data_IF_055927868519
#
_entry.id   IF_055927868519
#
_cell.length_a   1.000
_cell.length_b   1.000
_cell.length_c   1.000
_cell.angle_alpha   90.00
_cell.angle_beta   90.00
_cell.angle_gamma   90.00
#
_symmetry.space_group_name_H-M   'P 1'
#
loop_
_entity.id
_entity.type
_entity.pdbx_description
1 polymer ?
#
# COMPACT_ATOMS: atom_id res chain seq x y z
N UNK A 1 -42.55 -11.02 70.64
CA UNK A 1 -41.92 -9.76 70.81
C UNK A 1 -40.55 -8.96 70.01
N UNK A 2 -40.64 -8.17 69.21
CA UNK A 2 -40.00 -7.60 68.14
C UNK A 2 -38.80 -7.35 68.45
N UNK A 3 -37.66 -7.78 67.20
CA UNK A 3 -36.28 -7.18 67.36
C UNK A 3 -36.07 -6.67 65.98
N UNK A 4 -35.80 -5.50 66.02
CA UNK A 4 -35.40 -4.57 64.56
C UNK A 4 -33.86 -4.59 64.70
N UNK A 5 -33.24 -5.18 63.59
CA UNK A 5 -31.54 -4.57 63.48
C UNK A 5 -31.39 -4.25 62.65
N UNK A 6 -31.27 -3.40 62.69
CA UNK A 6 -30.61 -1.74 61.55
C UNK A 6 -29.30 -2.72 61.18
N UNK A 7 -28.91 -2.47 60.10
CA UNK A 7 -27.82 -3.00 59.54
C UNK A 7 -27.25 -1.27 58.77
N UNK A 8 -26.96 -0.78 58.94
CA UNK A 8 -25.54 0.37 58.41
C UNK A 8 -25.02 0.00 57.45
N UNK A 9 -25.19 0.33 56.25
CA UNK A 9 -24.10 0.15 55.14
C UNK A 9 -22.99 1.15 55.07
N UNK A 10 -21.53 0.94 55.29
CA UNK A 10 -20.25 1.64 55.58
C UNK A 10 -20.08 1.67 53.60
N UNK A 11 -20.62 2.64 52.96
CA UNK A 11 -20.06 2.69 51.41
C UNK A 11 -18.51 3.77 51.96
N UNK A 12 -16.97 2.48 51.53
CA UNK A 12 -15.89 2.62 51.39
C UNK A 12 -15.64 3.82 49.68
N UNK A 13 -15.59 4.76 49.56
CA UNK A 13 -15.46 4.98 48.61
C UNK A 13 -13.34 5.14 48.37
N UNK A 14 -13.20 4.08 47.43
CA UNK A 14 -11.99 4.45 47.18
C UNK A 14 -11.33 4.79 46.51
N UNK A 15 -10.93 5.93 46.57
CA UNK A 15 -9.90 7.12 45.58
C UNK A 15 -8.98 6.30 44.57
N UNK A 16 -9.34 6.25 43.61
CA UNK A 16 -8.19 5.46 42.47
C UNK A 16 -7.41 6.53 41.87
N UNK A 17 -5.49 6.32 42.09
CA UNK A 17 -5.11 7.85 41.44
C UNK A 17 -4.77 7.20 40.51
N UNK A 18 -5.41 7.79 39.11
CA UNK A 18 -5.28 7.13 37.70
C UNK A 18 -4.15 7.61 37.54
N UNK A 19 -2.63 7.31 37.42
CA UNK A 19 -1.64 7.69 36.41
C UNK A 19 -1.87 7.82 34.60
N UNK A 20 -2.03 8.96 34.69
CA UNK A 20 -1.86 9.36 32.81
C UNK A 20 -0.07 8.70 32.18
N UNK A 21 -0.02 7.76 31.88
CA UNK A 21 1.29 7.83 31.23
C UNK A 21 1.13 8.09 29.45
N UNK A 22 1.76 9.56 29.77
CA UNK A 22 1.72 10.15 28.09
C UNK A 22 2.53 9.70 27.56
N UNK A 23 2.37 8.83 26.41
CA UNK A 23 3.74 8.30 25.49
C UNK A 23 4.27 9.33 24.96
N UNK A 24 5.75 9.16 25.23
CA UNK A 24 6.64 10.64 24.22
C UNK A 24 7.04 9.71 22.68
N UNK A 25 6.90 10.72 21.85
CA UNK A 25 7.13 10.11 21.15
C UNK A 25 8.35 9.99 20.69
N UNK A 26 9.04 9.13 19.96
CA UNK A 26 10.45 8.30 19.60
C UNK A 26 10.97 10.02 18.76
N UNK A 27 12.44 9.67 18.75
CA UNK A 27 13.61 10.81 18.38
C UNK A 27 13.01 10.76 16.89
N UNK A 28 12.77 9.91 15.99
CA UNK A 28 13.12 9.21 14.70
C UNK A 28 11.08 9.99 14.53
N UNK A 29 10.37 9.70 15.54
CA UNK A 29 9.28 9.93 14.92
C UNK A 29 9.19 11.75 14.77
N UNK A 30 9.60 12.24 16.25
CA UNK A 30 9.63 13.79 15.94
C UNK A 30 10.81 14.62 14.88
N UNK A 31 11.96 13.46 14.69
CA UNK A 31 12.60 13.75 13.34
C UNK A 31 11.93 14.21 12.23
N UNK A 32 10.79 13.13 12.12
CA UNK A 32 10.07 12.90 10.59
C UNK A 32 8.88 14.32 10.84
N UNK A 33 8.34 14.63 11.83
CA UNK A 33 7.57 15.81 12.43
C UNK A 33 8.47 17.63 12.04
N UNK A 34 9.64 17.00 12.24
CA UNK A 34 10.51 18.49 12.28
C UNK A 34 10.72 18.57 10.83
N UNK A 35 10.52 17.68 10.16
CA UNK A 35 11.12 17.47 8.53
C UNK A 35 10.19 17.58 7.97
N UNK A 36 8.87 17.82 8.20
CA UNK A 36 7.83 17.88 7.76
C UNK A 36 7.17 19.58 7.80
N UNK A 37 7.09 19.88 8.93
CA UNK A 37 7.42 21.01 9.54
C UNK A 37 7.88 22.23 8.48
N UNK A 38 9.17 21.32 8.13
CA UNK A 38 10.28 22.02 7.66
C UNK A 38 9.91 22.52 6.26
N UNK A 39 9.09 21.28 5.49
CA UNK A 39 9.03 21.54 4.60
C UNK A 39 7.61 21.93 4.14
N UNK A 40 7.14 21.86 5.06
CA UNK A 40 5.41 22.81 4.89
C UNK A 40 5.74 24.39 4.90
N UNK A 41 6.88 25.15 5.11
CA UNK A 41 7.07 26.27 4.48
C UNK A 41 8.04 26.74 3.44
N UNK A 42 8.41 27.65 2.38
CA UNK A 42 8.63 28.57 1.88
C UNK A 42 10.48 28.36 2.80
N UNK A 43 11.03 27.44 2.21
CA UNK A 43 12.82 27.70 2.76
C UNK A 43 13.78 28.11 1.89
N UNK A 44 14.70 28.68 2.36
CA UNK A 44 15.98 29.00 1.86
C UNK A 44 16.95 27.76 1.79
N UNK A 45 17.37 27.32 1.16
CA UNK A 45 18.08 26.24 0.70
C UNK A 45 19.60 26.19 -0.16
N UNK A 46 20.47 26.34 -0.10
CA UNK A 46 22.12 26.47 -0.89
C UNK A 46 21.75 27.56 -1.86
N UNK A 47 21.25 28.76 -1.19
CA UNK A 47 21.09 29.78 -2.24
C UNK A 47 19.73 30.26 -2.85
N UNK A 48 18.78 29.16 -2.78
CA UNK A 48 17.66 28.73 -3.64
C UNK A 48 16.33 28.68 -2.32
N UNK A 49 15.02 29.43 -2.85
CA UNK A 49 14.31 29.70 -2.36
C UNK A 49 13.30 27.86 -2.80
N UNK A 50 13.14 27.16 -2.15
CA UNK A 50 12.13 26.20 -2.41
C UNK A 50 10.52 26.59 -1.92
N UNK A 51 9.72 25.87 -2.56
CA UNK A 51 7.82 25.50 -2.48
C UNK A 51 7.76 25.05 -0.93
N UNK A 52 6.56 25.38 -0.81
CA UNK A 52 5.89 24.77 0.24
C UNK A 52 5.53 23.20 -0.35
N UNK A 53 6.00 22.18 0.38
CA UNK A 53 5.93 21.12 0.14
C UNK A 53 4.77 20.30 1.19
N UNK A 54 4.33 18.92 0.49
CA UNK A 54 3.22 18.26 1.28
C UNK A 54 4.24 17.41 2.23
N UNK A 55 3.42 17.09 3.02
CA UNK A 55 4.38 16.45 4.42
C UNK A 55 4.83 14.48 3.86
N UNK A 56 5.95 14.12 4.25
CA UNK A 56 6.36 13.13 4.14
C UNK A 56 5.32 11.65 4.67
N UNK A 57 5.55 10.49 3.69
CA UNK A 57 4.58 9.94 4.34
C UNK A 57 5.48 9.05 5.20
N UNK A 58 5.43 8.26 6.21
CA UNK A 58 6.04 7.24 6.97
C UNK A 58 6.04 6.06 6.69
N UNK A 59 7.13 5.15 5.97
CA UNK A 59 6.82 3.76 5.40
C UNK A 59 8.21 3.45 6.06
N UNK A 60 6.97 1.85 7.00
CA UNK A 60 8.12 0.96 7.56
C UNK A 60 9.31 0.29 6.66
N UNK A 61 9.39 0.05 5.57
CA UNK A 61 10.06 -0.62 4.58
C UNK A 61 11.61 0.47 4.59
N UNK A 62 11.09 2.01 4.69
CA UNK A 62 12.22 2.65 4.55
C UNK A 62 12.98 2.75 5.74
N UNK A 63 12.61 2.32 6.98
CA UNK A 63 13.24 1.97 8.23
C UNK A 63 14.31 1.12 7.91
N UNK A 64 15.71 1.56 7.60
CA UNK A 64 16.23 0.85 7.30
C UNK A 64 17.56 0.93 8.41
N UNK A 65 18.61 -0.30 9.09
CA UNK A 65 19.38 -0.20 10.22
C UNK A 65 20.73 1.38 9.87
N UNK A 66 21.11 1.89 10.83
CA UNK A 66 21.75 3.32 10.87
C UNK A 66 23.11 3.05 10.43
N UNK A 67 23.73 1.98 10.78
CA UNK A 67 25.06 1.23 10.24
C UNK A 67 24.77 0.79 9.04
N UNK A 68 23.40 0.29 8.04
CA UNK A 68 24.00 -0.75 7.29
C UNK A 68 24.66 0.16 6.03
N UNK A 69 25.25 -0.97 5.82
CA UNK A 69 26.22 -0.95 4.53
C UNK A 69 25.62 -1.64 3.32
N UNK A 70 25.87 -0.87 1.85
CA UNK A 70 25.15 -1.99 1.11
C UNK A 70 24.36 -0.82 -0.06
N UNK A 71 24.40 -1.68 -1.28
CA UNK A 71 23.27 -0.86 -2.33
C UNK A 71 21.96 -0.72 -1.37
N UNK A 72 21.32 0.26 -1.91
CA UNK A 72 20.11 0.65 -0.83
C UNK A 72 18.89 0.20 -1.73
N UNK A 73 19.03 0.51 -3.04
CA UNK A 73 18.23 0.11 -4.34
C UNK A 73 17.90 -1.75 -3.78
N UNK A 74 19.11 -2.53 -3.87
CA UNK A 74 19.25 -4.03 -3.64
C UNK A 74 17.97 -4.34 -2.43
N UNK A 75 18.40 -3.43 -1.04
CA UNK A 75 17.83 -3.60 -0.22
C UNK A 75 16.12 -3.51 -0.30
N UNK A 76 15.73 -1.96 -0.83
CA UNK A 76 14.38 -2.10 -0.90
C UNK A 76 13.55 -2.76 -2.02
N UNK A 77 14.21 -3.72 -2.82
CA UNK A 77 13.78 -4.55 -3.57
C UNK A 77 13.47 -5.45 -3.19
N UNK A 78 14.49 -6.02 -1.87
CA UNK A 78 14.12 -7.45 -0.97
C UNK A 78 12.86 -6.87 -0.30
N UNK A 79 12.66 -5.92 0.32
CA UNK A 79 11.25 -5.12 1.33
C UNK A 79 10.53 -4.50 0.28
N UNK A 80 10.65 -4.92 -1.15
CA UNK A 80 9.38 -4.72 -1.53
C UNK A 80 9.13 -3.97 -1.88
N UNK A 81 9.91 -2.53 -1.93
CA UNK A 81 9.07 -1.12 -2.21
C UNK A 81 9.43 -0.82 -3.74
N UNK A 82 8.32 -0.49 -4.32
CA UNK A 82 8.65 0.20 -5.71
C UNK A 82 9.13 1.18 -5.25
N UNK A 83 10.19 1.48 -6.01
CA UNK A 83 10.38 2.93 -6.11
C UNK A 83 11.26 3.46 -8.06
N UNK A 84 10.95 5.21 -7.94
CA UNK A 84 11.35 5.20 -9.03
C UNK A 84 13.24 5.58 -9.02
N UNK A 85 13.09 6.49 -7.16
CA UNK A 85 14.35 6.79 -6.67
C UNK A 85 14.32 7.45 -5.17
N UNK A 86 15.53 6.49 -4.95
CA UNK A 86 15.41 6.73 -3.36
C UNK A 86 16.86 7.64 -2.93
N UNK A 87 17.32 8.35 -1.78
CA UNK A 87 18.25 8.62 -1.42
C UNK A 87 18.41 8.64 0.17
N UNK A 88 19.13 8.06 0.50
CA UNK A 88 19.87 8.21 1.93
C UNK A 88 20.50 9.58 3.07
N UNK A 89 20.27 9.62 3.78
CA UNK A 89 21.32 11.13 4.86
C UNK A 89 21.97 9.75 5.68
N UNK A 90 22.92 9.90 5.97
CA UNK A 90 23.71 9.78 6.97
C UNK A 90 24.41 10.70 7.97
N UNK A 91 23.68 10.76 9.52
CA UNK A 91 24.26 11.21 10.39
C UNK A 91 24.90 11.00 11.65
N UNK A 92 26.18 11.27 12.06
CA UNK A 92 26.79 10.82 12.80
C UNK A 92 27.13 11.79 14.18
N UNK A 93 26.72 11.63 15.14
CA UNK A 93 26.87 12.74 16.62
C UNK A 93 25.39 13.47 17.04
N UNK A 94 24.40 13.82 16.13
CA UNK A 94 23.54 14.00 16.58
C UNK A 94 22.86 13.09 17.98
N UNK A 95 22.21 13.96 19.22
CA UNK A 95 22.07 13.02 20.20
C UNK A 95 20.30 13.20 20.47
N UNK A 96 19.19 13.56 19.83
CA UNK A 96 18.18 14.21 19.81
C UNK A 96 17.65 14.51 18.42
N UNK A 97 16.24 14.49 18.07
CA UNK A 97 15.87 14.43 16.75
C UNK A 97 15.90 16.06 16.67
N UNK A 98 16.45 17.42 17.64
CA UNK A 98 16.16 18.63 17.31
C UNK A 98 17.70 19.06 16.48
N UNK A 99 18.90 18.06 17.80
CA UNK A 99 20.52 18.43 16.74
C UNK A 99 20.14 17.80 15.17
N UNK A 100 19.50 16.44 15.38
CA UNK A 100 19.79 15.78 13.72
C UNK A 100 19.23 17.19 13.01
N UNK A 101 17.91 17.20 13.13
CA UNK A 101 17.26 18.44 12.21
C UNK A 101 18.01 19.70 11.89
N UNK A 102 19.16 20.16 12.93
CA UNK A 102 20.15 20.96 12.77
C UNK A 102 20.94 20.81 11.74
N UNK A 103 20.97 19.09 11.69
CA UNK A 103 22.25 18.76 10.77
C UNK A 103 21.50 18.58 9.40
N UNK A 104 20.75 18.25 9.53
CA UNK A 104 19.36 17.79 8.20
C UNK A 104 19.54 19.66 7.60
N UNK A 105 19.08 20.35 7.90
CA UNK A 105 18.89 22.18 7.75
C UNK A 105 20.24 22.56 7.19
N UNK A 106 21.30 22.20 7.65
CA UNK A 106 22.73 22.79 7.59
C UNK A 106 23.53 22.34 6.33
N UNK A 107 23.63 20.85 6.31
CA UNK A 107 24.04 19.99 5.09
C UNK A 107 23.14 19.47 4.23
N UNK A 108 21.53 19.23 4.49
CA UNK A 108 21.15 18.13 3.50
C UNK A 108 19.82 18.81 3.28
N UNK A 109 19.52 20.37 2.91
CA UNK A 109 18.32 21.22 2.81
C UNK A 109 17.83 20.61 1.88
N UNK A 110 18.72 20.67 0.52
CA UNK A 110 18.31 20.21 -0.94
C UNK A 110 17.15 18.83 -0.84
N UNK A 111 18.13 18.05 -0.19
CA UNK A 111 17.53 16.37 -0.35
C UNK A 111 16.50 16.64 0.51
N UNK A 112 16.33 16.76 1.65
CA UNK A 112 14.81 16.92 2.32
C UNK A 112 13.53 17.85 1.68
N UNK A 113 13.89 18.77 0.77
CA UNK A 113 13.32 19.88 -0.11
C UNK A 113 13.20 19.53 -1.41
N UNK A 114 13.44 18.37 -1.97
CA UNK A 114 13.32 17.76 -3.24
C UNK A 114 11.74 17.33 -3.40
N UNK A 115 10.75 18.18 -4.40
CA UNK A 115 9.56 17.59 -4.25
C UNK A 115 8.98 16.14 -5.04
N UNK A 116 10.44 15.80 -5.43
CA UNK A 116 9.97 14.22 -5.72
C UNK A 116 10.32 12.83 -4.79
N UNK A 117 10.50 13.36 -3.68
CA UNK A 117 10.57 12.45 -2.88
C UNK A 117 9.35 13.24 -1.33
N UNK A 118 8.48 11.84 -1.86
CA UNK A 118 6.96 11.50 -0.71
C UNK A 118 6.50 10.84 0.50
N UNK A 119 7.66 9.86 0.74
CA UNK A 119 8.19 8.91 1.48
C UNK A 119 9.01 8.78 1.95
N UNK A 120 9.17 8.63 3.64
CA UNK A 120 10.96 8.95 4.32
C UNK A 120 10.53 7.55 5.74
N UNK A 121 11.51 7.00 6.02
CA UNK A 121 11.39 6.29 7.01
C UNK A 121 12.85 6.63 7.75
N UNK A 122 13.28 6.94 8.88
CA UNK A 122 14.00 7.17 10.01
C UNK A 122 14.54 5.87 11.01
N UNK A 123 15.97 6.13 11.22
CA UNK A 123 16.11 5.33 12.20
C UNK A 123 17.04 5.83 12.98
N UNK A 124 17.39 4.93 13.85
CA UNK A 124 18.27 6.10 14.65
C UNK A 124 19.47 4.61 15.58
N UNK A 125 20.47 4.45 15.56
CA UNK A 125 21.50 3.37 16.16
C UNK A 125 22.46 4.50 16.79
N UNK A 126 22.26 4.54 18.81
CA UNK A 126 23.04 5.29 19.27
C UNK A 126 22.80 6.31 18.86
N UNK A 127 24.31 7.50 18.43
CA UNK A 127 24.29 9.00 17.84
C UNK A 127 24.42 8.66 16.17
N UNK A 128 23.97 7.59 15.26
CA UNK A 128 24.11 7.35 14.02
C UNK A 128 22.75 7.25 13.83
N UNK A 129 22.48 8.06 12.65
CA UNK A 129 20.82 8.25 12.13
C UNK A 129 20.80 8.05 10.76
N UNK A 130 19.73 7.19 10.14
CA UNK A 130 19.48 7.15 8.75
C UNK A 130 18.41 7.63 8.26
N UNK A 131 18.68 8.45 7.58
CA UNK A 131 17.21 9.43 6.87
C UNK A 131 16.71 8.89 5.83
N UNK A 132 15.86 7.92 5.28
CA UNK A 132 15.80 7.30 3.72
C UNK A 132 14.15 8.20 2.60
N UNK A 133 15.02 9.17 2.23
CA UNK A 133 13.52 9.86 1.45
C UNK A 133 13.58 8.62 0.22
N UNK A 134 12.31 8.41 -0.68
CA UNK A 134 12.05 7.80 -1.06
C UNK A 134 10.93 8.57 -2.22
N UNK A 135 10.52 7.91 -3.31
CA UNK A 135 9.52 8.51 -4.78
C UNK A 135 9.12 6.86 -4.80
N UNK A 136 7.48 6.53 -4.80
CA UNK A 136 7.52 5.02 -4.95
C UNK A 136 7.24 5.45 -6.41
N UNK A 137 7.08 4.35 -6.69
CA UNK A 137 6.87 4.00 -8.25
C UNK A 137 5.41 4.36 -8.17
N UNK A 138 4.28 4.57 -7.45
CA UNK A 138 2.53 4.06 -7.53
C UNK A 138 2.81 5.45 -6.89
N UNK A 139 1.31 6.86 -7.01
CA UNK A 139 1.27 7.82 -6.25
C UNK A 139 0.13 7.47 -5.21
N UNK A 140 -0.19 6.24 -5.50
CA UNK A 140 -1.20 5.44 -4.34
C UNK A 140 -0.65 4.95 -3.23
N UNK A 141 -0.63 5.00 -2.17
CA UNK A 141 -0.02 4.15 -1.35
C UNK A 141 -0.72 2.81 -1.13
N UNK A 142 -0.38 1.72 -1.99
CA UNK A 142 -0.99 0.42 -1.88
C UNK A 142 -0.60 -0.52 -1.10
N UNK A 143 -1.25 -1.07 -0.20
CA UNK A 143 -0.83 -2.06 0.41
C UNK A 143 -0.24 -3.33 -0.37
N UNK A 144 -0.25 -4.10 0.64
CA UNK A 144 0.31 -5.93 -0.13
C UNK A 144 -0.76 -6.08 -1.18
N UNK A 145 -0.22 -7.39 -2.07
CA UNK A 145 -0.89 -7.20 -2.87
C UNK A 145 -2.99 -8.22 -2.56
N UNK A 146 -2.48 -8.65 -1.71
CA UNK A 146 -3.71 -9.31 -0.69
C UNK A 146 -4.85 -8.38 -0.76
N UNK A 147 -4.12 -7.57 0.34
CA UNK A 147 -4.82 -6.46 0.71
C UNK A 147 -5.61 -5.31 -0.22
N UNK A 148 -4.90 -4.84 -1.04
CA UNK A 148 -5.45 -4.28 -2.55
C UNK A 148 -6.09 -4.92 -4.01
N UNK A 149 -5.97 -6.65 -3.54
CA UNK A 149 -6.96 -7.59 -4.34
C UNK A 149 -8.06 -7.38 -3.60
N UNK A 150 -8.36 -8.05 -2.27
CA UNK A 150 -9.71 -7.63 -1.40
C UNK A 150 -10.47 -6.34 -1.43
N UNK A 151 -9.84 -5.12 -1.50
CA UNK A 151 -10.36 -3.95 -2.20
C UNK A 151 -11.00 -4.37 -3.76
N UNK A 152 -10.61 -4.66 -4.49
CA UNK A 152 -10.70 -4.96 -5.81
C UNK A 152 -11.94 -5.55 -5.76
N UNK A 153 -12.10 -6.59 -4.78
CA UNK A 153 -13.04 -7.93 -4.57
C UNK A 153 -14.24 -6.91 -4.21
N UNK A 154 -14.30 -6.23 -2.41
CA UNK A 154 -15.01 -5.45 -2.55
C UNK A 154 -16.02 -4.46 -3.51
N UNK A 155 -14.85 -3.55 -4.36
CA UNK A 155 -15.53 -2.77 -5.10
C UNK A 155 -16.64 -3.49 -7.18
N UNK A 156 -16.01 -4.52 -6.96
CA UNK A 156 -16.79 -5.70 -8.14
C UNK A 156 -17.69 -5.90 -7.27
N UNK A 157 -17.86 -6.74 -5.98
CA UNK A 157 -19.27 -7.06 -5.46
C UNK A 157 -20.28 -5.84 -5.14
N UNK A 158 -19.83 -4.51 -4.99
CA UNK A 158 -20.26 -3.41 -5.01
C UNK A 158 -21.47 -2.91 -6.53
N UNK A 159 -20.22 -3.24 -7.29
CA UNK A 159 -20.49 -2.91 -8.56
C UNK A 159 -21.54 -4.05 -8.67
N UNK A 160 -21.70 -5.80 -8.84
CA UNK A 160 -22.67 -6.52 -8.79
C UNK A 160 -24.10 -6.64 -8.28
N UNK A 161 -24.37 -5.73 -7.04
CA UNK A 161 -25.27 -5.64 -6.47
C UNK A 161 -26.09 -4.47 -7.06
N UNK A 162 -25.67 -4.04 -8.31
CA UNK A 162 -26.12 -3.33 -9.37
C UNK A 162 -26.78 -3.95 -10.34
N UNK A 163 -28.01 -3.33 -10.76
CA UNK A 163 -28.24 -3.75 -12.40
C UNK A 163 -27.21 -3.31 -13.15
N UNK A 164 -26.86 -3.47 -14.16
CA UNK A 164 -25.57 -2.47 -15.42
C UNK A 164 -25.85 -2.34 -16.69
N UNK A 165 -25.45 -1.57 -17.22
CA UNK A 165 -25.14 -1.89 -19.31
C UNK A 165 -23.71 -1.92 -19.62
N UNK A 166 -23.26 -3.00 -19.63
CA UNK A 166 -22.16 -3.32 -20.56
C UNK A 166 -22.01 -3.24 -21.82
N UNK A 167 -21.64 -1.98 -22.18
CA UNK A 167 -21.73 -1.51 -23.64
C UNK A 167 -23.66 -2.18 -24.04
N UNK A 168 -23.82 -2.68 -25.01
CA UNK A 168 -25.23 -2.69 -25.22
C UNK A 168 -25.66 -3.65 -24.85
N UNK A 169 -25.40 -4.61 -24.01
CA UNK A 169 -25.98 -5.49 -22.90
C UNK A 169 -26.09 -5.50 -21.79
N UNK A 170 -27.52 -5.81 -21.49
CA UNK A 170 -27.93 -5.35 -20.08
C UNK A 170 -27.84 -6.83 -19.07
N UNK A 171 -26.68 -6.62 -17.86
CA UNK A 171 -27.10 -7.32 -16.65
C UNK A 171 -27.77 -6.75 -15.74
N UNK A 172 -28.37 -7.91 -14.64
CA UNK A 172 -28.94 -7.53 -13.60
C UNK A 172 -28.10 -7.59 -12.69
N UNK A 173 -28.52 -7.11 -11.36
CA UNK A 173 -27.88 -7.64 -10.20
C UNK A 173 -27.99 -8.99 -9.75
N UNK A 174 -26.59 -9.31 -9.66
CA UNK A 174 -26.06 -10.38 -8.98
C UNK A 174 -25.60 -10.86 -7.95
N UNK A 175 -25.24 -12.31 -7.55
CA UNK A 175 -24.10 -12.46 -6.27
C UNK A 175 -23.04 -11.92 -6.09
N UNK A 176 -22.69 -11.67 -5.13
CA UNK A 176 -21.13 -11.36 -4.40
C UNK A 176 -20.36 -12.87 -4.51
N UNK A 177 -19.38 -12.53 -5.49
CA UNK A 177 -18.25 -13.04 -5.34
C UNK A 177 -17.65 -13.65 -3.98
N UNK A 178 -16.99 -14.79 -4.03
CA UNK A 178 -16.61 -14.65 -2.13
C UNK A 178 -14.61 -14.85 -2.59
N UNK A 179 -14.04 -14.37 -2.08
CA UNK A 179 -12.60 -14.69 -2.15
C UNK A 179 -12.10 -16.32 -1.75
N UNK A 180 -11.20 -16.57 -3.56
CA UNK A 180 -10.58 -17.75 -3.39
C UNK A 180 -8.97 -17.52 -3.73
N UNK A 181 -8.33 -17.75 -2.56
CA UNK A 181 -6.83 -18.04 -2.41
C UNK A 181 -6.00 -18.05 -3.70
N UNK A 182 -6.18 -19.40 -4.17
CA UNK A 182 -5.81 -20.10 -5.53
C UNK A 182 -6.08 -19.41 -6.21
N UNK A 183 -7.10 -19.00 -6.56
CA UNK A 183 -7.13 -17.88 -7.98
C UNK A 183 -5.96 -16.62 -7.53
N UNK A 184 -6.05 -16.11 -6.45
CA UNK A 184 -5.17 -14.78 -5.90
C UNK A 184 -3.72 -15.15 -6.39
N UNK A 185 -3.12 -16.29 -6.13
CA UNK A 185 -2.16 -16.91 -6.68
C UNK A 185 -1.63 -16.85 -7.64
N UNK A 186 -2.88 -17.46 -8.18
CA UNK A 186 -2.37 -17.44 -9.87
C UNK A 186 -2.59 -16.19 -10.82
N UNK A 187 -3.28 -14.76 -10.33
CA UNK A 187 -3.47 -13.85 -10.34
C UNK A 187 -2.21 -12.94 -10.32
N UNK A 188 -1.50 -13.17 -9.20
CA UNK A 188 -0.28 -12.56 -8.76
C UNK A 188 0.89 -13.10 -9.46
N UNK A 189 0.90 -14.33 -9.71
CA UNK A 189 1.93 -15.04 -10.71
C UNK A 189 1.72 -14.36 -11.55
N UNK A 190 1.05 -13.91 -12.45
CA UNK A 190 0.22 -13.64 -13.83
C UNK A 190 1.08 -11.97 -13.94
N UNK A 191 -0.22 -11.31 -13.04
CA UNK A 191 0.48 -9.88 -12.75
C UNK A 191 2.14 -9.68 -13.04
N UNK A 192 2.98 -10.81 -11.85
CA UNK A 192 4.16 -10.73 -11.73
C UNK A 192 5.05 -10.49 -12.95
N UNK A 193 4.54 -12.22 -13.76
CA UNK A 193 4.71 -12.40 -15.44
C UNK A 193 4.62 -10.93 -16.24
N UNK A 194 3.08 -10.17 -16.16
CA UNK A 194 3.07 -9.28 -16.86
C UNK A 194 4.33 -7.72 -17.17
N UNK A 195 4.85 -7.98 -15.42
CA UNK A 195 5.29 -6.67 -14.77
C UNK A 195 6.60 -7.08 -15.18
N UNK A 196 7.59 -8.25 -14.80
CA UNK A 196 8.78 -8.29 -15.32
C UNK A 196 9.27 -8.49 -17.09
N UNK A 197 8.42 -8.91 -17.62
CA UNK A 197 8.66 -9.07 -18.78
C UNK A 197 7.78 -8.01 -20.03
N UNK A 198 7.37 -7.05 -19.67
CA UNK A 198 6.97 -5.59 -20.06
C UNK A 198 5.83 -5.98 -21.03
N UNK A 199 5.17 -6.90 -20.59
CA UNK A 199 3.88 -7.80 -21.60
C UNK A 199 2.39 -7.70 -20.94
N UNK A 200 1.46 -7.19 -21.93
CA UNK A 200 0.02 -7.04 -21.38
C UNK A 200 -0.89 -8.01 -22.53
N UNK A 201 -1.18 -9.23 -21.85
CA UNK A 201 -1.83 -9.89 -22.47
C UNK A 201 -2.11 -11.42 -21.99
N UNK A 202 -3.45 -11.79 -21.99
CA UNK A 202 -4.16 -12.66 -21.29
C UNK A 202 -3.32 -14.16 -21.20
N UNK A 203 -2.30 -14.26 -22.01
CA UNK A 203 -1.38 -15.59 -22.38
C UNK A 203 -0.13 -15.13 -21.26
N UNK A 204 0.56 -16.22 -20.39
CA UNK A 204 1.70 -16.30 -20.07
C UNK A 204 2.76 -16.60 -21.21
N UNK A 205 3.74 -16.19 -20.79
CA UNK A 205 4.76 -16.52 -21.81
C UNK A 205 5.62 -17.86 -22.01
N UNK A 206 4.89 -18.54 -21.47
CA UNK A 206 4.70 -20.08 -22.30
C UNK A 206 3.33 -20.39 -22.58
N UNK A 207 2.70 -19.70 -23.30
CA UNK A 207 1.25 -19.17 -23.99
C UNK A 207 0.03 -20.25 -23.09
N UNK A 208 0.31 -20.06 -22.09
CA UNK A 208 -0.81 -20.70 -20.79
C UNK A 208 -2.24 -19.76 -20.78
N UNK A 209 -3.65 -20.22 -20.83
CA UNK A 209 -4.68 -19.20 -20.42
C UNK A 209 -4.60 -19.00 -19.35
N UNK A 210 -5.92 -18.08 -19.40
CA UNK A 210 -6.14 -18.53 -17.92
C UNK A 210 -6.68 -19.81 -16.82
N UNK A 211 -7.21 -20.13 -17.65
CA UNK A 211 -7.55 -21.71 -17.37
C UNK A 211 -6.46 -22.46 -16.96
N UNK A 212 -5.49 -22.24 -17.53
CA UNK A 212 -4.27 -23.26 -17.80
C UNK A 212 -3.75 -23.06 -16.05
N UNK A 213 -3.62 -21.40 -16.31
CA UNK A 213 -2.79 -21.20 -14.60
C UNK A 213 -3.93 -21.32 -13.96
N UNK A 214 -4.91 -20.99 -13.87
CA UNK A 214 -5.77 -21.41 -12.42
C UNK A 214 -5.70 -23.76 -11.99
N UNK A 215 -6.15 -24.11 -13.09
CA UNK A 215 -5.68 -25.75 -13.07
C UNK A 215 -4.05 -25.57 -12.46
N UNK A 216 -3.45 -25.09 -12.57
CA UNK A 216 -1.86 -25.35 -12.66
C UNK A 216 -1.75 -24.62 -10.87
N UNK A 217 -2.53 -23.85 -10.31
CA UNK A 217 -2.31 -23.29 -9.43
C UNK A 217 -3.39 -23.94 -8.45
N UNK A 218 -3.76 -25.03 -9.11
CA UNK A 218 -4.71 -25.73 -8.01
C UNK A 218 -6.20 -25.84 -8.22
N UNK A 219 -6.83 -25.04 -8.72
CA UNK A 219 -7.95 -24.40 -8.70
C UNK A 219 -8.78 -25.90 -9.05
N UNK A 220 -10.14 -25.97 -8.84
CA UNK A 220 -10.49 -27.27 -9.48
C UNK A 220 -11.97 -26.86 -9.89
N UNK A 221 -12.28 -25.23 -10.32
CA UNK A 221 -13.24 -24.96 -10.72
C UNK A 221 -13.64 -25.31 -12.15
N UNK A 222 -14.95 -25.24 -12.99
CA UNK A 222 -14.49 -25.30 -14.28
C UNK A 222 -14.57 -24.73 -15.54
N UNK A 223 -15.17 -23.33 -14.75
CA UNK A 223 -15.49 -22.12 -15.32
C UNK A 223 -14.39 -20.87 -14.78
N UNK A 224 -13.69 -20.50 -15.53
CA UNK A 224 -12.66 -19.68 -15.19
C UNK A 224 -12.72 -18.24 -15.88
N UNK A 225 -12.45 -17.12 -15.91
CA UNK A 225 -12.60 -15.59 -16.70
C UNK A 225 -11.31 -14.78 -16.05
N UNK A 226 -10.93 -13.85 -16.52
CA UNK A 226 -9.52 -12.81 -16.44
C UNK A 226 -10.15 -11.16 -17.02
N UNK A 227 -9.91 -10.70 -15.77
CA UNK A 227 -9.95 -9.65 -16.89
C UNK A 227 -8.00 -9.24 -16.00
N UNK A 228 -7.51 -7.86 -17.05
CA UNK A 228 -6.36 -7.18 -16.59
C UNK A 228 -6.19 -5.88 -17.13
N UNK A 229 -5.22 -5.33 -16.16
CA UNK A 229 -5.05 -4.12 -16.57
C UNK A 229 -3.96 -3.04 -16.18
N UNK A 230 -3.79 -2.34 -16.61
CA UNK A 230 -2.01 -1.87 -17.00
C UNK A 230 -2.19 -0.35 -16.53
N UNK A 231 -1.31 0.02 -15.65
CA UNK A 231 -1.21 1.61 -15.61
C UNK A 231 -2.00 2.32 -14.60
N UNK A 232 -2.95 1.84 -14.15
CA UNK A 232 -3.95 2.23 -12.94
C UNK A 232 -3.19 1.80 -11.69
N UNK A 233 -2.93 2.97 -10.77
CA UNK A 233 -2.07 3.23 -9.91
C UNK A 233 -3.48 2.70 -8.52
N UNK A 234 -4.77 2.71 -8.55
CA UNK A 234 -5.49 2.28 -7.19
C UNK A 234 -6.41 1.00 -8.20
N UNK A 235 -7.19 0.43 -6.88
CA UNK A 235 -8.06 -0.37 -7.26
C UNK A 235 -8.80 0.00 -7.58
N UNK A 236 -9.72 1.50 -7.32
CA UNK A 236 -10.92 2.42 -7.58
C UNK A 236 -10.43 2.59 -9.39
N UNK A 237 -9.29 2.92 -9.74
CA UNK A 237 -9.18 3.39 -11.18
C UNK A 237 -9.00 2.24 -11.79
N UNK A 238 -8.82 0.95 -11.60
CA UNK A 238 -8.96 -0.45 -12.35
C UNK A 238 -9.96 -1.08 -12.24
N UNK A 239 -10.98 -1.34 -11.24
CA UNK A 239 -12.17 -1.57 -11.39
C UNK A 239 -13.27 -0.59 -12.35
N UNK A 240 -13.16 1.11 -12.12
CA UNK A 240 -14.09 1.88 -13.50
C UNK A 240 -13.26 1.72 -14.08
N UNK A 241 -12.38 1.89 -14.49
CA UNK A 241 -11.65 1.10 -15.66
C UNK A 241 -12.11 -0.55 -17.03
N UNK A 242 -12.04 -1.45 -15.92
CA UNK A 242 -12.77 -2.65 -16.15
C UNK A 242 -14.68 -2.53 -16.40
N UNK A 243 -15.10 -1.55 -15.81
CA UNK A 243 -17.42 -1.34 -15.99
C UNK A 243 -16.98 -0.02 -17.31
N UNK A 244 -16.01 0.34 -17.14
CA UNK A 244 -16.27 1.24 -18.96
C UNK A 244 -15.95 0.77 -19.91
N UNK A 245 -15.27 -0.61 -19.86
CA UNK A 245 -14.77 -1.36 -20.94
C UNK A 245 -16.29 -2.70 -20.79
N UNK A 246 -16.88 -2.66 -22.55
CA UNK A 246 -18.31 -3.61 -22.16
C UNK A 246 -17.26 -5.32 -22.14
N UNK A 247 -16.58 -5.63 -22.48
CA UNK A 247 -16.35 -7.06 -22.37
C UNK A 247 -15.84 -7.21 -21.01
N UNK A 248 -15.10 -6.56 -20.37
CA UNK A 248 -14.88 -6.63 -18.61
C UNK A 248 -15.56 -6.59 -17.50
N UNK A 249 -16.82 -5.39 -18.12
CA UNK A 249 -17.56 -5.16 -17.41
C UNK A 249 -18.85 -6.40 -17.28
N UNK A 250 -18.80 -6.78 -18.92
CA UNK A 250 -19.35 -8.30 -18.79
C UNK A 250 -19.06 -9.68 -18.30
N UNK A 251 -17.73 -9.39 -17.74
CA UNK A 251 -17.17 -10.64 -17.17
C UNK A 251 -17.34 -10.63 -15.76
N UNK A 252 -17.41 -9.22 -14.99
CA UNK A 252 -17.30 -8.77 -13.90
C UNK A 252 -19.01 -9.16 -13.69
N UNK A 253 -19.89 -8.94 -14.42
CA UNK A 253 -21.06 -8.81 -13.82
C UNK A 253 -22.04 -10.52 -14.55
N UNK A 254 -20.69 -11.39 -14.88
CA UNK A 254 -21.52 -12.49 -15.44
C UNK A 254 -21.71 -13.24 -13.88
N UNK A 255 -22.96 -13.95 -14.10
CA UNK A 255 -23.82 -14.70 -13.06
C UNK A 255 -23.22 -16.15 -12.71
N UNK A 256 -22.33 -16.53 -13.36
CA UNK A 256 -21.68 -17.83 -13.56
C UNK A 256 -20.46 -17.84 -12.93
N UNK A 257 -20.17 -17.01 -12.32
CA UNK A 257 -18.72 -16.92 -11.63
C UNK A 257 -19.80 -17.03 -10.41
N UNK A 258 -18.90 -17.49 -8.84
CA UNK A 258 -19.43 -17.10 -7.43
C UNK A 258 -18.00 -16.86 -7.05
N UNK A 259 -16.23 -17.17 -7.43
CA UNK A 259 -15.30 -16.61 -6.77
C UNK A 259 -14.72 -15.75 -7.20
N UNK A 260 -13.41 -15.16 -6.84
CA UNK A 260 -12.71 -13.97 -7.46
C UNK A 260 -11.45 -14.16 -6.42
N UNK A 261 -10.00 -14.01 -7.02
CA UNK A 261 -9.02 -13.62 -6.75
C UNK A 261 -8.30 -12.53 -7.55
N UNK A 262 -7.50 -11.81 -6.93
CA UNK A 262 -7.06 -10.68 -7.64
C UNK A 262 -5.78 -10.11 -6.53
N UNK A 263 -4.94 -9.37 -8.01
CA UNK A 263 -3.87 -9.12 -7.55
C UNK A 263 -3.13 -7.86 -8.35
N UNK A 264 -2.52 -7.34 -7.79
CA UNK A 264 -1.11 -6.24 -8.42
C UNK A 264 0.15 -6.71 -8.48
N UNK A 265 1.18 -5.91 -9.46
CA UNK A 265 2.57 -6.25 -9.31
C UNK A 265 2.75 -4.53 -10.34
N UNK A 266 3.84 -4.63 -9.81
CA UNK A 266 4.85 -3.19 -9.92
C UNK A 266 6.26 -3.51 -10.55
N UNK A 267 6.49 -2.87 -11.41
CA UNK A 267 7.70 -3.53 -12.31
C UNK A 267 8.29 -1.38 -12.87
N UNK A 268 8.89 -0.89 -12.23
CA UNK A 268 9.77 0.86 -12.80
C UNK A 268 10.18 0.73 -14.02
N UNK A 269 10.99 -0.46 -14.34
CA UNK A 269 10.89 -0.90 -15.85
C UNK A 269 10.25 -1.22 -16.90
N UNK A 270 9.31 -1.62 -16.21
CA UNK A 270 7.91 -1.62 -17.44
C UNK A 270 7.78 -0.55 -18.13
N UNK A 271 7.05 -0.35 -19.26
CA UNK A 271 6.12 0.93 -20.01
C UNK A 271 5.13 1.04 -18.83
N UNK A 272 4.60 -0.01 -18.41
CA UNK A 272 3.27 0.43 -17.64
C UNK A 272 3.32 0.64 -16.22
N UNK A 273 4.30 0.12 -15.87
CA UNK A 273 4.83 0.47 -14.24
C UNK A 273 4.59 -0.28 -13.16
N UNK A 274 3.14 -0.45 -13.48
CA UNK A 274 2.20 -1.31 -12.85
C UNK A 274 1.07 -2.04 -13.46
N UNK A 275 0.62 -3.61 -13.07
CA UNK A 275 -0.38 -4.25 -13.71
C UNK A 275 -1.40 -5.09 -13.00
N UNK A 276 -2.54 -5.38 -13.05
CA UNK A 276 -3.78 -5.98 -12.09
C UNK A 276 -4.04 -7.07 -13.04
N UNK A 277 -4.15 -7.91 -12.17
CA UNK A 277 -5.22 -9.40 -12.89
C UNK A 277 -6.54 -9.67 -11.77
N UNK A 278 -7.46 -9.85 -12.17
CA UNK A 278 -8.56 -10.53 -11.38
C UNK A 278 -9.12 -11.86 -12.22
N UNK A 279 -8.62 -12.65 -11.79
CA UNK A 279 -9.67 -14.39 -11.90
C UNK A 279 -10.63 -14.29 -11.15
N UNK A 280 -11.67 -14.82 -12.32
CA UNK A 280 -13.13 -15.23 -11.50
C UNK A 280 -13.15 -16.98 -11.92
N UNK A 281 -14.01 -17.14 -11.15
CA UNK A 281 -14.13 -18.78 -10.97
C UNK A 281 -15.74 -19.03 -10.54
N UNK A 282 -15.95 -20.49 -10.58
CA UNK A 282 -16.73 -21.23 -10.12
C UNK A 282 -16.40 -22.57 -10.30
N UNK A 283 -17.15 -23.09 -9.20
CA UNK A 283 -16.80 -24.62 -8.80
C UNK A 283 -17.78 -25.47 -9.48
#
# INVERSE_FOLDING_TARGET
MRVISSVVHLAAVSLGLAFTVTAQASDESQLVESINAYRSQAQRCAGQASMELPPLASDPRLVLPANSMGDLRAVLAQKSYPMVNVQAISLSGPRDAQSAMKAVQESFCQVVLDPQFVDVGVSREGRDWRIVLARPLLAGRLGDWQAEGQKVLEMINSARGQARQCGGQPFNATTPLAWNATLAGAAESHTRGMANNNVFDHKDRDGRTPGDRAELAGYAGQQVGENIAAGQDTPRKVVDGWLASPGHCANLMNPLFSELGAAYAVDPKSDAGIYWTAMFGAP
#
